data_IF_358226086343
#
_entry.id   IF_358226086343
#
_cell.length_a   1.000
_cell.length_b   1.000
_cell.length_c   1.000
_cell.angle_alpha   90.00
_cell.angle_beta   90.00
_cell.angle_gamma   90.00
#
_symmetry.space_group_name_H-M   'P 1'
#
loop_
_entity.id
_entity.type
_entity.pdbx_description
1 polymer ?
#
# COMPACT_ATOMS: atom_id res chain seq x y z
N UNK A 1 5.59 46.31 6.29
CA UNK A 1 7.04 46.13 4.87
C UNK A 1 7.51 44.88 5.60
N UNK A 2 6.95 43.54 5.34
CA UNK A 2 7.55 42.36 5.96
C UNK A 2 8.62 42.13 4.82
N UNK A 3 9.91 42.46 5.32
CA UNK A 3 10.93 41.64 5.39
C UNK A 3 11.19 40.15 5.17
N UNK A 4 10.33 38.86 4.47
CA UNK A 4 10.57 37.70 5.16
C UNK A 4 12.21 37.58 4.62
N UNK A 5 12.87 37.30 5.06
CA UNK A 5 14.45 37.23 5.22
C UNK A 5 14.60 35.60 4.31
N UNK A 6 15.21 35.61 3.41
CA UNK A 6 14.97 34.46 2.40
C UNK A 6 16.07 33.95 3.17
N UNK A 7 15.45 32.64 3.77
CA UNK A 7 16.44 32.13 4.79
C UNK A 7 17.08 30.62 3.53
N UNK A 8 18.38 31.07 3.37
CA UNK A 8 19.47 29.98 2.25
C UNK A 8 18.93 28.61 2.60
N UNK A 9 18.95 28.08 1.88
CA UNK A 9 18.51 26.68 1.89
C UNK A 9 20.03 25.70 2.59
N UNK A 10 20.53 25.87 2.37
CA UNK A 10 22.31 25.65 2.67
C UNK A 10 21.65 25.86 4.77
N UNK A 11 21.45 27.02 5.08
CA UNK A 11 21.11 27.01 6.92
C UNK A 11 20.08 25.89 7.44
N UNK A 12 19.24 26.11 6.78
CA UNK A 12 17.78 24.91 7.21
C UNK A 12 18.56 23.47 7.08
N UNK A 13 19.10 23.15 5.75
CA UNK A 13 20.25 21.76 5.85
C UNK A 13 20.78 21.45 7.09
N UNK A 14 22.13 22.68 7.35
CA UNK A 14 22.84 22.47 8.62
C UNK A 14 21.84 22.19 9.78
N UNK A 15 20.65 23.21 9.96
CA UNK A 15 20.20 22.91 11.59
C UNK A 15 19.51 21.64 11.63
N UNK A 16 18.82 21.34 10.59
CA UNK A 16 18.64 19.52 10.59
C UNK A 16 19.79 18.79 10.59
N UNK A 17 21.14 18.85 10.33
CA UNK A 17 22.29 18.46 10.25
C UNK A 17 22.73 17.98 11.94
N UNK A 18 22.29 19.27 12.44
CA UNK A 18 22.43 19.41 13.88
C UNK A 18 21.29 18.12 15.13
N UNK A 19 20.89 18.05 14.60
CA UNK A 19 19.59 17.01 15.25
C UNK A 19 20.07 15.89 15.67
N UNK A 20 20.49 15.34 16.33
CA UNK A 20 20.98 14.11 17.08
C UNK A 20 20.08 13.10 16.29
N UNK A 21 21.11 12.14 15.87
CA UNK A 21 20.89 10.32 15.01
C UNK A 21 20.70 11.10 13.81
N UNK A 22 20.36 12.26 12.93
CA UNK A 22 20.54 12.99 11.59
C UNK A 22 22.13 12.95 11.09
N UNK A 23 21.89 12.06 10.00
CA UNK A 23 23.64 12.00 9.42
C UNK A 23 23.93 13.43 8.26
N UNK A 24 22.56 13.36 7.49
CA UNK A 24 22.46 14.52 6.61
C UNK A 24 20.86 14.44 6.16
N UNK A 25 21.12 15.68 5.60
CA UNK A 25 19.98 16.57 5.47
C UNK A 25 19.83 17.15 4.09
N UNK A 26 18.74 16.91 3.48
CA UNK A 26 18.09 17.63 2.22
C UNK A 26 17.43 18.68 1.84
N UNK A 27 16.85 19.38 1.35
CA UNK A 27 15.63 20.82 1.03
C UNK A 27 15.87 21.12 -0.19
N UNK A 28 14.40 20.40 -0.42
CA UNK A 28 14.41 21.04 -1.78
C UNK A 28 13.16 21.98 -1.63
N UNK A 29 13.32 23.63 -2.13
CA UNK A 29 12.59 24.78 -1.94
C UNK A 29 12.35 25.03 -3.24
N UNK A 30 11.22 25.61 -3.87
CA UNK A 30 11.19 26.57 -4.69
C UNK A 30 12.37 27.82 -4.68
N UNK A 31 12.20 28.63 -5.91
CA UNK A 31 12.52 29.92 -6.42
C UNK A 31 12.42 30.80 -5.43
N UNK A 32 11.34 30.91 -4.69
CA UNK A 32 10.29 31.92 -3.55
C UNK A 32 11.33 31.60 -2.19
N UNK A 33 11.66 29.97 -2.20
CA UNK A 33 11.85 30.12 -0.82
C UNK A 33 10.89 29.32 0.06
N UNK A 34 9.58 29.00 -0.79
CA UNK A 34 8.65 27.44 -0.24
C UNK A 34 9.23 25.95 0.08
N UNK A 35 9.18 25.61 1.28
CA UNK A 35 9.74 24.04 1.06
C UNK A 35 8.65 23.46 0.42
N UNK A 36 9.47 22.22 -0.77
CA UNK A 36 8.29 21.70 -1.41
C UNK A 36 9.05 20.05 -0.08
N UNK A 37 9.84 19.71 -0.36
CA UNK A 37 10.43 18.21 0.10
C UNK A 37 11.71 18.84 1.11
N UNK A 38 11.42 17.86 2.42
CA UNK A 38 12.18 17.91 3.14
C UNK A 38 13.45 16.00 3.20
N UNK A 39 14.43 15.74 2.87
CA UNK A 39 14.83 14.32 2.67
C UNK A 39 15.87 14.24 4.06
N UNK A 40 15.89 13.73 5.16
CA UNK A 40 16.50 13.19 6.09
C UNK A 40 17.44 11.78 6.23
N UNK A 41 18.45 11.41 6.31
CA UNK A 41 19.23 10.61 6.28
C UNK A 41 19.75 10.36 7.62
N UNK A 42 18.93 9.52 8.86
CA UNK A 42 19.78 9.06 10.31
C UNK A 42 19.69 7.32 10.50
N UNK A 43 20.17 7.38 11.53
CA UNK A 43 20.94 6.39 12.40
C UNK A 43 19.55 5.96 13.16
N UNK A 44 19.79 4.40 12.98
CA UNK A 44 18.49 3.86 13.67
C UNK A 44 17.88 4.31 15.08
N UNK A 45 18.98 5.30 15.78
CA UNK A 45 18.89 5.23 17.36
C UNK A 45 17.53 6.29 17.91
N UNK A 46 17.20 6.86 16.84
CA UNK A 46 15.48 7.34 16.98
C UNK A 46 14.48 6.89 16.06
N UNK A 47 12.96 7.18 16.52
CA UNK A 47 11.92 6.61 15.52
C UNK A 47 11.96 7.96 15.08
N UNK A 48 11.74 7.22 13.41
CA UNK A 48 11.22 8.35 12.41
C UNK A 48 9.83 8.88 12.61
N UNK A 49 9.38 8.97 13.03
CA UNK A 49 8.06 9.73 13.87
C UNK A 49 8.42 10.21 15.23
N UNK A 50 9.83 10.32 15.32
CA UNK A 50 10.27 11.36 16.66
C UNK A 50 11.47 12.37 15.70
N UNK A 51 12.15 11.25 14.82
CA UNK A 51 12.59 12.39 13.80
C UNK A 51 12.30 13.54 12.98
N UNK A 52 10.71 13.12 12.37
CA UNK A 52 9.90 14.46 11.59
C UNK A 52 9.43 15.72 12.95
N UNK A 53 9.50 14.82 14.19
CA UNK A 53 9.33 16.14 14.92
C UNK A 53 10.28 16.77 15.10
N UNK A 54 10.77 15.96 15.66
CA UNK A 54 12.21 16.81 15.93
C UNK A 54 12.69 17.66 14.52
N UNK A 55 12.58 17.28 13.29
CA UNK A 55 12.70 18.48 12.47
C UNK A 55 12.06 19.21 12.44
N UNK A 56 10.47 18.93 12.58
CA UNK A 56 9.28 20.50 12.28
C UNK A 56 9.68 20.99 13.52
N UNK A 57 9.97 20.59 14.88
CA UNK A 57 10.71 21.41 15.72
C UNK A 57 11.81 22.51 15.50
N UNK A 58 12.44 21.97 15.04
CA UNK A 58 13.87 23.10 14.85
C UNK A 58 13.53 23.80 13.62
N UNK A 59 13.23 23.53 12.62
CA UNK A 59 12.39 24.90 11.09
C UNK A 59 11.96 25.42 12.10
N UNK A 60 10.61 25.33 12.69
CA UNK A 60 10.06 26.68 13.54
C UNK A 60 10.57 27.48 14.60
N UNK A 61 11.78 26.29 15.42
CA UNK A 61 12.25 27.22 16.61
C UNK A 61 13.61 28.14 15.71
N UNK A 62 14.59 28.18 15.05
CA UNK A 62 15.56 28.33 14.36
C UNK A 62 15.09 29.43 13.17
N UNK A 63 13.97 29.28 12.36
CA UNK A 63 13.78 29.81 11.37
C UNK A 63 12.06 30.27 11.02
N UNK A 64 11.67 29.84 11.64
CA UNK A 64 9.55 30.25 12.21
C UNK A 64 9.13 29.53 10.94
N UNK A 65 9.79 28.63 10.25
CA UNK A 65 9.54 28.30 8.75
C UNK A 65 8.16 26.96 9.74
N UNK A 66 6.80 26.76 9.29
CA UNK A 66 5.72 26.01 9.63
C UNK A 66 6.03 24.58 8.77
N UNK A 67 6.61 23.41 8.52
CA UNK A 67 6.85 22.22 7.47
C UNK A 67 5.20 21.31 8.02
N UNK A 68 5.01 20.97 6.89
CA UNK A 68 3.79 19.57 7.01
C UNK A 68 4.97 18.60 7.16
N UNK A 69 4.56 17.73 8.19
CA UNK A 69 5.01 16.04 8.47
C UNK A 69 5.15 15.10 6.98
N UNK A 70 4.20 15.54 6.40
CA UNK A 70 4.12 15.12 4.66
C UNK A 70 5.18 15.72 3.82
N UNK A 71 5.53 16.67 3.97
CA UNK A 71 6.87 17.03 3.22
C UNK A 71 8.17 16.62 3.59
N UNK A 72 8.28 15.63 4.88
CA UNK A 72 9.26 15.34 5.21
C UNK A 72 9.71 13.93 4.97
N UNK A 73 10.78 13.20 4.52
CA UNK A 73 10.95 12.36 4.11
C UNK A 73 12.38 11.63 4.92
N UNK A 74 12.48 10.52 5.65
CA UNK A 74 13.22 9.42 6.26
C UNK A 74 13.58 9.05 6.10
N UNK A 75 14.86 8.14 5.44
CA UNK A 75 15.76 7.19 5.75
C UNK A 75 16.45 7.01 6.71
N UNK A 76 16.65 5.79 7.01
CA UNK A 76 17.60 5.18 8.20
C UNK A 76 18.60 4.06 7.35
N UNK A 77 19.91 4.35 8.01
CA UNK A 77 20.79 3.96 7.53
C UNK A 77 20.88 2.67 8.70
N UNK A 78 21.37 1.44 8.06
CA UNK A 78 21.48 0.02 8.68
C UNK A 78 20.32 -0.86 8.94
N UNK A 79 19.26 -0.18 8.87
CA UNK A 79 18.29 -1.12 8.61
C UNK A 79 18.46 -1.98 7.91
N UNK A 80 19.29 -2.98 7.75
CA UNK A 80 18.98 -4.25 7.45
C UNK A 80 18.27 -5.23 8.24
N UNK A 81 17.31 -4.39 8.97
CA UNK A 81 16.07 -5.03 9.96
C UNK A 81 14.79 -5.25 8.73
N UNK A 82 15.09 -6.20 7.94
CA UNK A 82 13.71 -6.93 8.21
C UNK A 82 12.27 -5.59 8.39
N UNK A 83 11.47 -4.88 7.77
CA UNK A 83 10.39 -3.81 8.39
C UNK A 83 9.97 -4.71 9.30
N UNK A 84 10.13 -4.14 10.94
CA UNK A 84 9.32 -4.93 12.05
C UNK A 84 7.73 -4.23 11.56
N UNK A 85 7.00 -4.91 11.53
CA UNK A 85 5.39 -4.73 11.26
C UNK A 85 5.37 -2.81 12.00
N UNK A 86 5.42 -1.83 11.50
CA UNK A 86 5.08 -0.90 12.15
C UNK A 86 3.80 -1.15 12.84
N UNK A 87 3.75 -0.69 14.21
CA UNK A 87 2.38 -0.68 14.94
C UNK A 87 1.30 -0.32 14.03
N UNK A 88 0.74 -0.98 13.61
CA UNK A 88 -0.84 -0.36 12.53
C UNK A 88 -0.78 1.07 12.95
N UNK A 89 -0.46 2.33 12.17
CA UNK A 89 -1.04 3.19 12.67
C UNK A 89 -1.88 2.83 11.82
N UNK A 90 -3.44 3.22 13.20
CA UNK A 90 -4.76 3.30 11.90
C UNK A 90 -4.83 4.15 10.87
N UNK A 91 -4.94 3.73 9.68
CA UNK A 91 -5.03 4.97 8.75
C UNK A 91 -5.73 5.62 8.90
N UNK A 92 -5.49 7.08 9.19
CA UNK A 92 -5.73 8.27 9.08
C UNK A 92 -6.40 8.32 7.55
N UNK A 93 -8.08 8.53 7.63
CA UNK A 93 -8.81 8.29 6.37
C UNK A 93 -8.16 8.87 5.26
N UNK A 94 -7.01 8.41 4.76
CA UNK A 94 -6.98 8.57 3.55
C UNK A 94 -8.70 8.89 2.12
N UNK A 95 -8.59 10.09 1.53
CA UNK A 95 -9.94 10.05 1.19
C UNK A 95 -10.71 8.38 0.74
N UNK A 96 -11.39 8.03 1.07
CA UNK A 96 -11.83 6.49 0.83
C UNK A 96 -12.37 6.25 -0.43
N UNK A 97 -11.21 5.59 -0.94
CA UNK A 97 -11.37 5.20 -2.19
C UNK A 97 -12.09 3.87 -1.88
N UNK A 98 -13.56 3.43 -2.59
CA UNK A 98 -14.59 2.63 -2.00
C UNK A 98 -14.01 1.03 -1.96
N UNK A 99 -14.08 1.07 -1.22
CA UNK A 99 -13.54 -0.69 -0.69
C UNK A 99 -14.33 -1.74 -1.27
N UNK A 100 -14.36 -2.58 -2.00
CA UNK A 100 -15.08 -3.85 -1.95
C UNK A 100 -15.28 -4.39 -1.22
N UNK A 101 -16.77 -5.24 -1.57
CA UNK A 101 -17.41 -5.75 -0.27
C UNK A 101 -17.88 -6.90 -1.37
N UNK A 102 -17.45 -8.19 -0.22
CA UNK A 102 -17.86 -9.22 -0.78
C UNK A 102 -19.50 -9.57 -0.86
N UNK A 103 -20.33 -9.66 -1.78
CA UNK A 103 -21.46 -9.90 -1.60
C UNK A 103 -21.71 -11.33 -2.26
N UNK A 104 -21.31 -12.09 -2.77
CA UNK A 104 -21.23 -13.57 -2.83
C UNK A 104 -20.02 -13.99 -3.32
N UNK A 105 -20.03 -15.15 -3.26
CA UNK A 105 -19.12 -16.18 -3.74
C UNK A 105 -19.70 -17.39 -4.00
N UNK A 106 -19.73 -18.25 -5.15
CA UNK A 106 -20.31 -18.84 -5.80
C UNK A 106 -18.86 -19.96 -6.67
N UNK A 107 -19.16 -21.30 -6.04
CA UNK A 107 -18.01 -22.25 -6.54
C UNK A 107 -18.92 -23.78 -6.43
N UNK A 108 -18.24 -23.80 -7.94
CA UNK A 108 -18.83 -25.22 -8.57
C UNK A 108 -17.87 -26.03 -8.97
N UNK A 109 -18.37 -27.41 -8.84
CA UNK A 109 -17.32 -28.89 -9.85
C UNK A 109 -18.04 -29.65 -10.48
N UNK A 110 -17.82 -29.18 -12.06
CA UNK A 110 -18.43 -30.50 -12.65
C UNK A 110 -17.59 -31.13 -13.39
N UNK A 111 -17.40 -32.30 -13.27
CA UNK A 111 -16.80 -33.44 -14.17
C UNK A 111 -14.99 -32.48 -13.25
N UNK A 112 -14.32 -32.78 -14.48
CA UNK A 112 -12.90 -32.24 -14.33
C UNK A 112 -12.59 -31.03 -14.29
N UNK A 113 -13.46 -29.46 -14.00
CA UNK A 113 -13.33 -28.44 -13.99
C UNK A 113 -13.88 -27.66 -12.77
N UNK A 114 -13.81 -26.87 -12.05
CA UNK A 114 -13.85 -25.79 -11.55
C UNK A 114 -14.28 -24.85 -11.52
N UNK A 115 -15.76 -24.29 -11.36
CA UNK A 115 -16.13 -22.64 -11.81
C UNK A 115 -16.22 -22.14 -10.61
N UNK A 116 -15.63 -20.46 -10.88
CA UNK A 116 -15.99 -19.83 -9.44
C UNK A 116 -16.87 -18.84 -9.77
N UNK A 117 -17.67 -17.88 -9.41
CA UNK A 117 -18.43 -16.62 -9.91
C UNK A 117 -17.90 -15.84 -8.32
N UNK A 118 -17.39 -14.35 -8.04
CA UNK A 118 -16.69 -13.66 -7.21
C UNK A 118 -17.77 -12.33 -7.39
N UNK A 119 -18.76 -12.13 -7.09
CA UNK A 119 -19.50 -10.88 -6.95
C UNK A 119 -18.76 -9.77 -5.94
N UNK A 120 -18.59 -8.57 -6.21
CA UNK A 120 -17.84 -7.55 -5.34
C UNK A 120 -18.88 -6.55 -5.11
N UNK A 121 -19.34 -6.08 -3.99
CA UNK A 121 -20.21 -4.40 -3.92
C UNK A 121 -19.16 -3.37 -4.11
N UNK A 122 -19.47 -2.42 -4.79
CA UNK A 122 -18.69 -0.90 -4.87
C UNK A 122 -19.91 -0.23 -4.99
N UNK A 123 -19.89 0.80 -3.65
CA UNK A 123 -21.11 2.09 -4.31
C UNK A 123 -22.33 1.70 -4.43
N UNK A 124 -22.48 0.83 -4.04
CA UNK A 124 -24.23 -0.11 -4.38
C UNK A 124 -23.80 -0.52 -5.47
N UNK A 125 -22.85 -0.83 -6.54
CA UNK A 125 -22.96 -1.32 -7.70
C UNK A 125 -22.48 -2.96 -7.39
N UNK A 126 -23.10 -3.55 -8.47
CA UNK A 126 -22.37 -5.23 -8.10
C UNK A 126 -21.69 -5.29 -9.50
N UNK A 127 -20.55 -5.83 -9.21
CA UNK A 127 -18.91 -6.84 -10.58
C UNK A 127 -18.96 -7.92 -9.95
N UNK A 128 -19.26 -8.94 -10.52
CA UNK A 128 -19.46 -10.11 -10.94
C UNK A 128 -18.36 -10.57 -11.86
N UNK A 129 -17.12 -11.40 -11.25
CA UNK A 129 -16.05 -11.97 -12.47
C UNK A 129 -16.37 -13.79 -11.99
N UNK A 130 -15.69 -13.88 -13.50
CA UNK A 130 -16.26 -15.73 -13.39
C UNK A 130 -14.55 -16.22 -13.99
N UNK A 131 -14.67 -17.37 -13.14
CA UNK A 131 -13.25 -18.13 -13.93
C UNK A 131 -13.27 -19.64 -13.79
N UNK A 132 -12.85 -20.54 -14.09
CA UNK A 132 -12.78 -21.65 -14.73
C UNK A 132 -11.44 -22.16 -14.60
N UNK A 133 -11.11 -23.64 -14.31
CA UNK A 133 -10.28 -24.19 -14.04
C UNK A 133 -10.04 -25.58 -13.90
N UNK A 134 -8.97 -26.65 -14.13
CA UNK A 134 -8.88 -27.63 -13.56
C UNK A 134 -9.42 -28.25 -11.89
N UNK A 135 -10.50 -29.27 -11.79
CA UNK A 135 -10.23 -29.20 -10.41
C UNK A 135 -9.44 -30.36 -9.62
N UNK A 136 -8.41 -29.80 -9.61
CA UNK A 136 -7.19 -29.99 -8.62
C UNK A 136 -7.25 -28.88 -7.40
N UNK A 137 -6.97 -29.42 -6.02
CA UNK A 137 -6.71 -28.50 -5.07
C UNK A 137 -5.94 -26.99 -5.45
N UNK A 138 -5.33 -26.72 -6.00
CA UNK A 138 -4.47 -25.70 -6.18
C UNK A 138 -5.50 -24.88 -7.82
N UNK A 139 -6.21 -25.67 -8.28
CA UNK A 139 -6.95 -25.30 -9.42
C UNK A 139 -7.63 -24.41 -8.67
N UNK A 140 -9.21 -25.24 -8.05
CA UNK A 140 -10.23 -24.50 -7.21
C UNK A 140 -9.28 -22.82 -6.51
N UNK A 141 -7.95 -22.96 -5.92
CA UNK A 141 -7.79 -22.09 -5.27
C UNK A 141 -7.80 -20.73 -6.65
N UNK A 142 -6.69 -20.95 -7.33
CA UNK A 142 -6.94 -20.47 -8.56
C UNK A 142 -7.79 -19.76 -8.89
N UNK A 143 -9.13 -21.02 -9.40
CA UNK A 143 -10.28 -20.25 -9.93
C UNK A 143 -10.79 -19.47 -9.18
N UNK A 144 -11.19 -19.29 -7.69
CA UNK A 144 -11.60 -18.07 -6.82
C UNK A 144 -10.87 -16.84 -7.02
N UNK A 145 -9.42 -16.95 -6.84
CA UNK A 145 -8.92 -15.81 -6.64
C UNK A 145 -8.75 -14.99 -8.06
N UNK A 146 -8.62 -15.97 -9.37
CA UNK A 146 -9.25 -15.28 -10.59
C UNK A 146 -10.56 -14.52 -11.15
N UNK A 147 -11.37 -15.32 -10.22
CA UNK A 147 -12.51 -14.97 -10.66
C UNK A 147 -12.93 -13.19 -9.46
N UNK A 148 -12.03 -13.29 -8.49
CA UNK A 148 -11.89 -11.79 -8.09
C UNK A 148 -11.26 -11.30 -8.86
N UNK A 149 -10.26 -11.51 -9.42
CA UNK A 149 -9.32 -9.97 -10.15
C UNK A 149 -10.30 -10.18 -11.51
N UNK A 150 -11.00 -11.14 -11.63
CA UNK A 150 -12.00 -10.64 -13.06
C UNK A 150 -13.00 -9.64 -12.49
N UNK A 151 -13.76 -9.82 -11.06
CA UNK A 151 -14.46 -9.07 -10.75
C UNK A 151 -13.85 -7.26 -10.75
N UNK A 152 -12.60 -7.13 -10.21
CA UNK A 152 -11.68 -6.16 -9.69
C UNK A 152 -11.34 -5.48 -11.32
N UNK A 153 -11.03 -6.33 -12.36
CA UNK A 153 -11.01 -5.49 -13.70
C UNK A 153 -11.95 -4.91 -13.98
N UNK A 154 -13.12 -5.26 -14.20
CA UNK A 154 -14.17 -4.33 -14.21
C UNK A 154 -14.49 -3.10 -13.07
N UNK A 155 -14.07 -2.88 -12.27
CA UNK A 155 -13.81 -1.69 -11.06
C UNK A 155 -12.66 -0.85 -12.10
N UNK A 156 -11.92 -1.29 -12.71
CA UNK A 156 -10.25 -0.62 -12.81
C UNK A 156 -10.63 -0.36 -14.35
N UNK A 157 -11.29 0.85 -15.12
CA UNK A 157 -12.34 1.51 -16.51
C UNK A 157 -10.70 0.75 -17.73
N UNK A 158 -10.45 0.03 -17.56
CA UNK A 158 -9.75 -1.10 -18.56
C UNK A 158 -7.99 -0.59 -18.54
N UNK A 159 -7.61 0.43 -17.90
CA UNK A 159 -6.37 1.33 -17.84
C UNK A 159 -5.10 0.15 -17.11
N UNK A 160 -5.80 -1.19 -16.61
CA UNK A 160 -4.60 -1.81 -15.66
C UNK A 160 -5.22 -3.69 -15.63
N UNK A 161 -4.50 -3.93 -15.94
CA UNK A 161 -4.34 -5.47 -16.19
C UNK A 161 -3.73 -7.01 -15.20
N UNK A 162 -4.62 -7.26 -14.40
CA UNK A 162 -4.25 -8.07 -13.44
C UNK A 162 -3.80 -9.48 -13.96
N UNK A 163 -3.12 -9.69 -12.88
CA UNK A 163 -2.47 -11.32 -13.67
C UNK A 163 -1.98 -12.23 -12.02
N UNK A 164 -2.97 -13.00 -11.97
CA UNK A 164 -2.94 -14.12 -10.98
C UNK A 164 -1.22 -14.80 -10.91
N UNK A 165 -0.40 -14.65 -10.29
CA UNK A 165 0.79 -15.34 -10.29
C UNK A 165 0.46 -16.83 -9.75
N UNK A 166 0.71 -16.61 -8.11
CA UNK A 166 -0.14 -17.26 -7.10
C UNK A 166 -1.04 -17.30 -6.15
N UNK A 167 -1.68 -18.45 -5.72
CA UNK A 167 -2.25 -18.64 -4.84
C UNK A 167 -2.48 -19.81 -3.73
N UNK A 168 -2.23 -19.61 -2.32
CA UNK A 168 -2.29 -21.00 -1.61
C UNK A 168 -2.43 -20.76 -0.35
N UNK A 169 -3.08 -21.86 0.45
CA UNK A 169 -3.22 -21.65 1.78
C UNK A 169 -1.72 -22.51 2.42
N UNK A 170 -1.54 -21.79 3.50
CA UNK A 170 -0.43 -22.04 4.13
C UNK A 170 -0.36 -22.01 5.36
N UNK A 171 0.57 -23.17 6.21
CA UNK A 171 0.28 -22.88 7.98
C UNK A 171 1.31 -22.02 8.32
N UNK A 172 0.94 -21.00 8.85
CA UNK A 172 1.58 -20.06 9.82
C UNK A 172 1.14 -20.32 11.15
N UNK A 173 2.42 -20.56 12.45
CA UNK A 173 2.52 -21.07 13.34
C UNK A 173 1.40 -22.43 13.34
N UNK A 174 0.30 -21.51 13.82
CA UNK A 174 -1.45 -22.42 14.55
C UNK A 174 -1.80 -22.39 13.90
N UNK A 175 -2.16 -21.15 12.61
CA UNK A 175 -3.16 -20.40 11.80
C UNK A 175 -2.96 -20.61 9.85
N UNK A 176 -4.14 -21.24 9.52
CA UNK A 176 -3.71 -21.50 8.12
C UNK A 176 -4.38 -20.35 7.17
N UNK A 177 -3.42 -19.57 6.60
CA UNK A 177 -3.78 -18.54 5.68
C UNK A 177 -3.48 -18.33 4.52
N UNK A 178 -4.77 -17.85 3.82
CA UNK A 178 -4.71 -17.55 2.55
C UNK A 178 -3.27 -16.45 1.81
N UNK A 179 -2.77 -16.87 0.87
CA UNK A 179 -1.72 -15.74 0.64
C UNK A 179 -2.25 -15.92 -1.10
N UNK A 180 -1.88 -14.70 -1.95
CA UNK A 180 -1.92 -14.17 -3.11
C UNK A 180 -1.14 -13.58 -3.32
N UNK A 181 -0.62 -13.59 -4.55
CA UNK A 181 0.33 -12.87 -5.16
C UNK A 181 -0.47 -12.68 -6.78
N UNK A 182 -0.30 -11.46 -7.28
CA UNK A 182 -0.69 -10.01 -8.40
C UNK A 182 0.28 -9.42 -8.53
N UNK A 183 0.35 -9.69 -9.99
CA UNK A 183 1.03 -8.14 -10.78
C UNK A 183 0.11 -7.75 -11.67
N UNK A 184 -0.09 -6.22 -11.51
CA UNK A 184 -0.59 -5.51 -11.82
C UNK A 184 0.68 -4.80 -13.26
N UNK A 185 -0.40 -5.44 -14.29
CA UNK A 185 0.52 -4.21 -15.22
C UNK A 185 0.14 -2.97 -16.05
N UNK A 186 0.80 -2.28 -16.08
CA UNK A 186 0.66 -0.63 -16.28
C UNK A 186 1.45 -0.39 -17.95
N UNK A 187 0.87 0.93 -18.60
CA UNK A 187 1.53 1.06 -19.27
C UNK A 187 3.34 2.04 -19.08
N UNK A 188 3.55 1.92 -17.67
CA UNK A 188 4.85 2.43 -16.94
C UNK A 188 5.64 1.37 -16.50
N UNK A 189 4.99 -0.15 -16.75
CA UNK A 189 5.15 -1.17 -16.35
C UNK A 189 4.51 -2.10 -15.22
N UNK A 190 4.94 -3.79 -15.13
CA UNK A 190 4.78 -4.49 -14.29
C UNK A 190 5.46 -3.93 -12.54
N UNK A 191 4.07 -4.72 -11.66
CA UNK A 191 4.81 -4.49 -10.36
C UNK A 191 3.50 -5.43 -9.71
N UNK A 192 4.51 -6.60 -8.79
CA UNK A 192 4.06 -7.34 -8.40
C UNK A 192 3.62 -7.40 -6.44
N UNK A 193 2.28 -7.97 -6.19
CA UNK A 193 1.68 -7.37 -4.91
C UNK A 193 1.43 -8.52 -4.01
N UNK A 194 1.41 -8.81 -2.63
CA UNK A 194 1.52 -9.98 -1.90
C UNK A 194 -0.40 -9.42 -0.93
N UNK A 195 -1.21 -10.22 -0.87
CA UNK A 195 -1.83 -9.88 0.01
C UNK A 195 -2.18 -11.28 0.71
N UNK A 196 -2.96 -11.34 2.20
CA UNK A 196 -3.14 -12.28 3.10
C UNK A 196 -4.45 -12.14 4.10
N UNK A 197 -5.03 -13.44 4.19
CA UNK A 197 -5.92 -12.97 5.33
C UNK A 197 -6.11 -14.97 5.89
N UNK A 198 -6.44 -14.69 7.07
CA UNK A 198 -6.42 -16.27 8.13
C UNK A 198 -7.41 -16.77 7.33
N UNK A 199 -7.50 -18.23 7.75
CA UNK A 199 -8.42 -18.97 7.26
C UNK A 199 -9.50 -19.10 8.81
N UNK A 200 -10.37 -18.99 8.49
CA UNK A 200 -11.08 -18.82 9.85
C UNK A 200 -12.23 -19.62 9.61
N UNK A 201 -13.26 -19.85 9.25
CA UNK A 201 -14.81 -20.42 8.49
C UNK A 201 -14.44 -21.00 7.35
N UNK A 202 -14.11 -20.60 6.31
CA UNK A 202 -14.32 -20.25 5.01
C UNK A 202 -12.81 -20.05 4.46
N UNK A 203 -12.38 -21.50 3.13
CA UNK A 203 -11.19 -20.75 2.68
C UNK A 203 -11.22 -20.46 1.43
N UNK A 204 -12.96 -20.17 0.94
CA UNK A 204 -13.30 -19.57 -0.22
C UNK A 204 -13.12 -18.00 -0.20
N UNK A 205 -13.64 -17.88 1.32
CA UNK A 205 -13.68 -15.80 1.54
C UNK A 205 -12.19 -15.51 1.52
N UNK A 206 -11.71 -16.62 2.61
CA UNK A 206 -10.02 -15.97 2.92
C UNK A 206 -9.22 -16.04 1.55
N UNK A 207 -9.42 -16.74 0.68
CA UNK A 207 -9.04 -16.72 -0.82
C UNK A 207 -9.01 -15.34 -1.76
N UNK A 208 -10.40 -14.90 -1.41
CA UNK A 208 -10.87 -13.95 -2.13
C UNK A 208 -10.63 -12.29 -1.17
N UNK A 209 -10.62 -12.68 0.04
CA UNK A 209 -9.84 -11.27 0.90
C UNK A 209 -8.09 -11.41 0.50
N UNK A 210 -7.15 -12.47 0.66
CA UNK A 210 -6.03 -12.67 0.32
C UNK A 210 -5.70 -11.61 -1.18
N UNK A 211 -6.62 -12.06 -1.91
CA UNK A 211 -6.66 -11.46 -3.31
C UNK A 211 -6.88 -9.91 -3.27
N UNK A 212 -7.70 -9.97 -2.63
CA UNK A 212 -8.35 -8.31 -2.25
C UNK A 212 -7.03 -7.35 -1.81
N UNK A 213 -6.67 -7.96 -0.68
CA UNK A 213 -5.83 -6.89 0.67
C UNK A 213 -4.36 -6.87 -0.93
N UNK A 214 -3.70 -7.93 -1.56
CA UNK A 214 -3.09 -8.10 -2.34
C UNK A 214 -3.16 -6.53 -3.47
N UNK A 215 -3.96 -6.22 -3.75
CA UNK A 215 -4.95 -5.21 -4.81
C UNK A 215 -4.71 -3.47 -4.03
N UNK A 216 -5.44 -3.41 -2.57
CA UNK A 216 -6.17 -2.75 -2.01
C UNK A 216 -5.38 -1.26 -1.74
N UNK A 217 -4.00 -1.95 -2.10
CA UNK A 217 -3.33 -0.56 -1.83
C UNK A 217 -3.17 0.45 -3.35
N UNK A 218 -3.81 -0.02 -4.36
CA UNK A 218 -3.70 0.43 -5.46
C UNK A 218 -4.75 0.83 -5.85
N UNK A 219 -5.86 0.77 -5.17
CA UNK A 219 -7.42 0.83 -5.18
C UNK A 219 -7.67 2.11 -5.67
N UNK A 220 -7.06 2.77 -4.95
CA UNK A 220 -7.22 4.21 -4.51
C UNK A 220 -6.53 5.24 -6.17
N UNK A 221 -5.39 4.16 -7.05
CA UNK A 221 -5.43 5.10 -7.83
C UNK A 221 -6.09 4.46 -9.24
N UNK A 222 -6.57 3.43 -9.11
CA UNK A 222 -7.97 2.63 -9.80
C UNK A 222 -8.95 3.71 -10.50
N UNK A 223 -9.42 4.05 -9.23
CA UNK A 223 -10.48 4.91 -9.17
C UNK A 223 -10.57 6.01 -9.35
N UNK A 224 -9.18 6.98 -9.53
CA UNK A 224 -9.26 8.09 -9.65
C UNK A 224 -8.83 8.65 -11.56
N UNK A 225 -9.87 9.03 -11.74
CA UNK A 225 -10.20 9.46 -13.52
C UNK A 225 -11.53 10.45 -12.82
#
# INVERSE_FOLDING_TARGET
MDQQAHVAVEDIERAIGQIAAVKAARVVATPEGEILEVHVLALPSKSPKQLVRDVESTLMASFNIAVDHKKISIAQLGADAVPAPAPASEPEPAETAPRPRIHAINVSVSGLLSEAAVTLEVEGRTHTGEASAPSSQTGRQRTIAQATLNAVAQLASGTHTFALEDVAIIRLGREDVAVACVTIVTPLGEQSFTGSALVRQNEKDSIVRATLDAINRRMGLLTTI
#
